data_IF_203869395231
#
_entry.id   IF_203869395231
#
_cell.length_a   1.000
_cell.length_b   1.000
_cell.length_c   1.000
_cell.angle_alpha   90.00
_cell.angle_beta   90.00
_cell.angle_gamma   90.00
#
_symmetry.space_group_name_H-M   'P 1'
#
loop_
_entity.id
_entity.type
_entity.pdbx_description
1 polymer ?
#
# COMPACT_ATOMS: atom_id res chain seq x y z
N UNK A 1 -15.68 -33.21 -12.61
CA UNK A 1 -16.09 -33.72 -13.40
C UNK A 1 -14.57 -33.17 -14.70
N UNK A 2 -13.57 -33.88 -15.46
CA UNK A 2 -12.77 -34.23 -15.66
C UNK A 2 -12.77 -33.18 -17.12
N UNK A 3 -11.96 -32.55 -17.74
CA UNK A 3 -12.14 -31.69 -19.17
C UNK A 3 -11.55 -32.78 -20.16
N UNK A 4 -12.67 -33.50 -20.48
CA UNK A 4 -12.06 -34.27 -21.97
C UNK A 4 -11.68 -33.79 -22.90
N UNK A 5 -10.22 -33.38 -22.68
CA UNK A 5 -9.60 -32.95 -24.15
C UNK A 5 -9.45 -33.35 -25.51
N UNK A 6 -10.36 -35.08 -25.51
CA UNK A 6 -9.69 -35.72 -26.51
C UNK A 6 -10.48 -34.87 -28.12
N UNK A 7 -11.77 -34.17 -27.77
CA UNK A 7 -12.16 -33.82 -28.65
C UNK A 7 -12.15 -32.39 -29.48
N UNK A 8 -10.88 -31.74 -29.05
CA UNK A 8 -10.20 -30.78 -29.92
C UNK A 8 -9.77 -30.46 -30.83
N UNK A 9 -10.19 -29.85 -31.54
CA UNK A 9 -9.30 -29.75 -33.15
C UNK A 9 -7.94 -28.53 -32.53
N UNK A 10 -7.14 -28.92 -33.43
CA UNK A 10 -5.71 -28.24 -33.09
C UNK A 10 -5.81 -26.75 -32.79
N UNK A 11 -7.35 -26.26 -34.12
CA UNK A 11 -7.07 -24.77 -33.76
C UNK A 11 -7.84 -24.25 -32.83
N UNK A 12 -8.61 -25.44 -32.20
CA UNK A 12 -9.72 -24.64 -30.61
C UNK A 12 -8.50 -25.43 -29.46
N UNK A 13 -7.36 -26.20 -29.61
CA UNK A 13 -6.47 -26.01 -28.26
C UNK A 13 -5.33 -24.84 -28.39
N UNK A 14 -4.95 -24.37 -29.50
CA UNK A 14 -4.94 -23.28 -29.77
C UNK A 14 -5.49 -21.97 -29.47
N UNK A 15 -6.39 -22.31 -29.54
CA UNK A 15 -7.08 -20.86 -29.36
C UNK A 15 -7.25 -20.79 -27.77
N UNK A 16 -7.65 -22.35 -26.88
CA UNK A 16 -7.60 -22.53 -25.28
C UNK A 16 -6.36 -21.74 -24.75
N UNK A 17 -5.28 -22.77 -25.47
CA UNK A 17 -3.79 -22.21 -24.92
C UNK A 17 -3.80 -20.68 -24.93
N UNK A 18 -3.98 -19.57 -26.11
CA UNK A 18 -3.89 -18.48 -26.05
C UNK A 18 -4.69 -17.55 -25.20
N UNK A 19 -5.75 -18.46 -24.74
CA UNK A 19 -6.49 -17.61 -23.37
C UNK A 19 -5.49 -17.48 -21.98
N UNK A 20 -5.31 -18.90 -21.85
CA UNK A 20 -4.59 -19.31 -20.19
C UNK A 20 -3.06 -18.56 -20.98
N UNK A 21 -2.67 -18.68 -21.43
CA UNK A 21 -1.10 -17.85 -21.73
C UNK A 21 -1.84 -16.42 -21.73
N UNK A 22 -2.93 -15.43 -21.88
CA UNK A 22 -2.94 -14.05 -21.60
C UNK A 22 -3.35 -14.33 -20.10
N UNK A 23 -4.58 -14.92 -19.28
CA UNK A 23 -4.91 -15.05 -17.89
C UNK A 23 -3.64 -15.19 -17.68
N UNK A 24 -2.39 -15.98 -17.53
CA UNK A 24 -1.49 -15.61 -16.61
C UNK A 24 -0.21 -14.61 -16.89
N UNK A 25 -0.13 -13.97 -17.84
CA UNK A 25 0.74 -12.88 -18.03
C UNK A 25 -0.33 -11.70 -17.55
N UNK A 26 -2.04 -11.90 -17.44
CA UNK A 26 -2.59 -11.05 -16.50
C UNK A 26 -2.47 -11.23 -15.10
N UNK A 27 -2.96 -12.18 -14.45
CA UNK A 27 -2.15 -12.66 -13.29
C UNK A 27 -0.76 -12.02 -12.61
N UNK A 28 0.33 -12.56 -13.60
CA UNK A 28 1.73 -11.65 -13.40
C UNK A 28 1.77 -10.74 -12.90
N UNK A 29 1.11 -9.59 -13.95
CA UNK A 29 0.96 -8.44 -14.49
C UNK A 29 0.56 -7.78 -12.70
N UNK A 30 -0.95 -8.03 -12.33
CA UNK A 30 -1.28 -7.99 -11.53
C UNK A 30 -1.21 -7.93 -9.99
N UNK A 31 -0.28 -9.45 -9.96
CA UNK A 31 0.93 -9.75 -8.35
C UNK A 31 1.87 -8.81 -8.57
N UNK A 32 2.57 -8.32 -9.61
CA UNK A 32 3.65 -7.30 -9.68
C UNK A 32 3.07 -6.39 -8.94
N UNK A 33 2.13 -5.87 -9.34
CA UNK A 33 1.11 -4.50 -8.90
C UNK A 33 0.69 -4.45 -7.53
N UNK A 34 0.42 -5.43 -6.81
CA UNK A 34 0.16 -6.14 -5.61
C UNK A 34 1.14 -6.12 -4.41
N UNK A 35 2.71 -6.34 -5.00
CA UNK A 35 3.74 -7.06 -4.82
C UNK A 35 4.23 -4.93 -4.43
N UNK A 36 3.78 -4.12 -5.06
CA UNK A 36 4.24 -3.03 -4.56
C UNK A 36 3.71 -2.35 -3.18
N UNK A 37 2.20 -2.32 -3.51
CA UNK A 37 1.89 -1.52 -1.92
C UNK A 37 2.62 -2.19 -0.96
N UNK A 38 2.47 -3.08 -0.51
CA UNK A 38 3.13 -4.42 0.63
C UNK A 38 4.92 -3.07 0.75
N UNK A 39 5.56 -3.25 0.17
CA UNK A 39 6.67 -3.05 -0.61
C UNK A 39 7.21 -1.26 0.67
N UNK A 40 6.00 -0.51 0.02
CA UNK A 40 6.29 1.17 0.33
C UNK A 40 5.75 1.35 1.72
N UNK A 41 4.83 0.06 2.51
CA UNK A 41 4.23 0.29 4.05
C UNK A 41 5.31 -0.20 4.77
N UNK A 42 6.28 -0.56 4.00
CA UNK A 42 7.71 -1.76 4.68
C UNK A 42 8.46 -0.54 5.23
N UNK A 43 8.33 0.55 4.10
CA UNK A 43 9.45 1.06 3.58
C UNK A 43 9.18 2.54 4.52
N UNK A 44 8.07 3.08 4.90
CA UNK A 44 7.49 4.10 5.62
C UNK A 44 7.20 3.56 7.02
N UNK A 45 7.39 2.40 7.27
CA UNK A 45 7.58 1.82 8.70
C UNK A 45 9.00 1.98 9.35
N UNK A 46 10.22 1.54 7.87
CA UNK A 46 11.16 2.25 8.60
C UNK A 46 12.06 3.31 8.48
N UNK A 47 11.41 4.09 7.99
CA UNK A 47 11.92 5.82 8.10
C UNK A 47 10.87 5.95 9.42
N UNK A 48 9.78 5.68 9.64
CA UNK A 48 9.16 5.71 11.14
C UNK A 48 9.68 5.51 12.39
N UNK A 49 10.93 4.71 12.26
CA UNK A 49 11.66 4.03 13.74
C UNK A 49 12.15 5.29 14.52
N UNK A 50 12.12 5.93 15.47
CA UNK A 50 12.71 6.41 16.36
C UNK A 50 14.13 6.28 16.35
N UNK A 51 15.30 6.93 16.14
CA UNK A 51 16.75 7.15 16.60
C UNK A 51 16.75 7.58 17.98
N UNK A 52 18.06 7.43 18.48
CA UNK A 52 18.28 7.52 19.82
C UNK A 52 18.29 8.93 19.85
N UNK A 53 17.68 10.14 20.65
CA UNK A 53 17.82 11.31 20.68
C UNK A 53 16.48 12.30 19.84
N UNK A 54 15.78 11.12 19.85
CA UNK A 54 14.97 11.91 18.98
C UNK A 54 13.35 12.10 19.90
N UNK A 55 12.66 13.31 19.87
CA UNK A 55 11.35 12.82 20.44
C UNK A 55 10.19 12.69 19.48
N UNK A 56 9.38 11.89 19.60
CA UNK A 56 7.71 11.94 19.05
C UNK A 56 7.12 13.38 18.83
N UNK A 57 7.15 13.88 19.93
CA UNK A 57 6.21 15.37 20.33
C UNK A 57 7.24 16.38 19.46
N UNK A 58 8.47 16.50 18.72
CA UNK A 58 8.90 17.38 18.17
C UNK A 58 9.49 16.62 16.54
N UNK A 59 8.90 15.47 16.00
CA UNK A 59 8.96 15.26 14.96
C UNK A 59 8.63 14.29 14.27
N UNK A 60 8.05 14.58 13.31
CA UNK A 60 7.44 13.70 12.76
C UNK A 60 7.60 11.98 12.49
N UNK A 61 6.84 11.47 12.87
CA UNK A 61 6.47 9.82 12.66
C UNK A 61 6.58 8.84 11.87
N UNK A 62 6.70 9.64 10.65
CA UNK A 62 6.69 9.27 9.30
C UNK A 62 8.03 9.50 8.00
N UNK A 63 8.28 10.93 8.62
CA UNK A 63 9.64 11.39 7.72
C UNK A 63 10.94 11.88 9.07
N UNK A 64 10.26 11.81 9.84
CA UNK A 64 11.05 12.48 10.75
C UNK A 64 11.72 13.61 10.45
N UNK A 65 11.02 14.75 10.01
CA UNK A 65 11.35 16.41 9.74
C UNK A 65 10.97 16.52 11.71
N UNK A 66 11.48 17.58 11.54
CA UNK A 66 11.36 18.33 13.27
C UNK A 66 10.25 19.39 12.49
N UNK A 67 8.96 19.18 13.49
CA UNK A 67 8.06 20.79 13.74
C UNK A 67 8.38 21.50 13.90
N UNK A 68 8.29 22.92 13.01
CA UNK A 68 8.67 24.10 12.54
C UNK A 68 8.23 25.06 13.93
N UNK A 69 8.67 25.71 14.06
CA UNK A 69 8.53 26.79 15.38
C UNK A 69 6.79 27.37 14.92
N UNK A 70 7.04 27.80 13.45
CA UNK A 70 5.76 28.91 13.23
C UNK A 70 4.75 27.90 12.46
N UNK A 71 5.27 27.28 11.77
CA UNK A 71 4.47 26.57 10.39
C UNK A 71 4.58 25.07 10.61
N UNK A 72 3.79 24.11 10.51
CA UNK A 72 3.68 22.55 11.13
C UNK A 72 3.88 22.04 12.39
N UNK A 73 3.09 22.33 13.31
CA UNK A 73 2.96 22.22 14.38
C UNK A 73 2.83 20.35 14.58
N UNK A 74 2.76 19.99 13.57
CA UNK A 74 2.16 18.39 13.21
C UNK A 74 0.54 18.36 13.97
N UNK A 75 0.09 16.70 13.30
CA UNK A 75 -1.46 16.81 13.75
C UNK A 75 -1.17 15.25 14.14
N UNK A 76 -1.96 15.24 15.05
CA UNK A 76 -2.24 13.66 15.58
C UNK A 76 -2.91 12.70 14.38
N UNK A 77 -2.39 11.29 14.13
CA UNK A 77 -3.36 10.64 13.09
C UNK A 77 -4.68 10.06 13.74
N UNK A 78 -5.57 9.99 13.39
CA UNK A 78 -7.00 9.14 14.42
C UNK A 78 -6.76 7.76 14.52
N UNK A 79 -6.10 7.19 13.64
CA UNK A 79 -5.93 5.76 13.38
C UNK A 79 -4.95 5.16 14.05
N UNK A 80 -3.91 5.86 14.34
CA UNK A 80 -2.83 5.30 15.33
C UNK A 80 -2.26 5.82 16.09
N UNK A 81 -2.77 7.18 16.35
CA UNK A 81 -2.10 8.43 17.39
C UNK A 81 -0.93 8.67 17.71
N UNK A 82 0.23 8.67 16.14
CA UNK A 82 1.26 9.12 15.66
C UNK A 82 1.30 10.81 15.78
N UNK A 83 1.83 11.68 15.68
CA UNK A 83 2.04 13.06 15.19
C UNK A 83 2.72 13.02 14.01
N UNK A 84 2.44 13.37 12.91
CA UNK A 84 2.53 13.87 11.92
C UNK A 84 2.80 15.32 11.26
N UNK A 85 3.57 15.33 10.04
CA UNK A 85 3.85 17.07 9.44
C UNK A 85 2.49 16.92 8.82
N UNK A 86 2.10 17.79 8.10
CA UNK A 86 1.29 18.64 6.80
C UNK A 86 1.16 17.43 5.63
N UNK A 87 3.22 17.29 5.17
CA UNK A 87 3.22 16.66 4.22
C UNK A 87 3.11 15.15 4.08
N UNK A 88 2.94 14.35 5.35
CA UNK A 88 2.61 13.19 5.67
C UNK A 88 1.05 12.43 5.90
N UNK A 89 0.68 13.97 5.78
CA UNK A 89 -1.33 13.99 5.92
C UNK A 89 -1.69 13.39 4.72
N UNK A 90 -2.99 13.26 4.48
CA UNK A 90 -3.75 12.45 3.81
C UNK A 90 -4.80 12.39 4.10
N UNK A 91 -5.57 13.41 2.82
CA UNK A 91 -7.33 13.63 3.09
C UNK A 91 -8.15 12.43 2.90
N UNK A 92 -9.03 12.04 4.24
CA UNK A 92 -9.40 11.07 4.16
C UNK A 92 -11.03 11.59 3.99
N UNK A 93 -11.09 11.19 2.71
CA UNK A 93 -12.56 11.39 2.03
C UNK A 93 -13.81 11.06 2.43
N UNK A 94 -13.60 9.91 2.86
CA UNK A 94 -14.87 8.73 3.45
C UNK A 94 -15.44 9.54 5.15
N UNK A 95 -14.52 10.09 5.88
CA UNK A 95 -14.45 10.20 7.13
C UNK A 95 -14.28 11.94 7.61
N UNK A 96 -14.50 13.01 6.40
CA UNK A 96 -14.13 14.27 6.26
C UNK A 96 -13.05 14.59 7.62
N UNK A 97 -11.74 13.89 7.57
CA UNK A 97 -10.57 13.76 8.04
C UNK A 97 -9.49 13.89 7.61
N UNK A 98 -8.40 13.36 8.40
CA UNK A 98 -7.49 13.21 7.69
C UNK A 98 -6.71 11.69 8.47
N UNK A 99 -5.73 11.08 7.17
CA UNK A 99 -4.74 10.17 8.06
C UNK A 99 -3.38 10.26 7.52
N UNK A 100 -2.43 10.14 8.64
CA UNK A 100 -1.29 9.67 8.27
C UNK A 100 -0.92 8.93 7.12
N UNK A 101 0.44 8.78 5.92
CA UNK A 101 0.27 8.25 4.50
C UNK A 101 -0.06 6.75 4.88
N UNK A 102 0.73 6.36 5.95
CA UNK A 102 0.82 4.87 6.22
C UNK A 102 -0.92 4.32 6.83
N UNK A 103 -1.38 4.69 7.45
CA UNK A 103 -3.02 4.39 7.55
C UNK A 103 -3.36 4.50 6.77
N UNK A 104 -3.58 5.82 5.51
CA UNK A 104 -4.30 5.90 4.25
C UNK A 104 -3.49 4.92 3.12
N UNK A 105 -2.29 4.40 2.95
CA UNK A 105 -2.00 3.58 2.39
C UNK A 105 -2.51 2.00 2.80
N UNK A 106 -2.35 1.62 4.38
CA UNK A 106 -3.00 0.50 4.80
C UNK A 106 -4.50 0.28 4.75
N UNK A 107 -5.28 1.00 4.49
CA UNK A 107 -6.69 1.29 3.67
C UNK A 107 -6.27 0.22 2.63
N UNK A 108 -6.14 0.98 1.21
CA UNK A 108 -5.91 0.38 0.16
C UNK A 108 -5.07 -0.75 0.35
N UNK A 109 -4.81 -1.06 0.69
CA UNK A 109 -4.38 -2.87 1.00
C UNK A 109 -5.68 -3.65 0.78
N UNK A 110 -5.79 -4.88 0.36
CA UNK A 110 -6.90 -5.69 1.03
C UNK A 110 -6.53 -6.47 1.54
N UNK A 111 -7.64 -6.54 2.88
CA UNK A 111 -7.04 -7.48 4.18
C UNK A 111 -6.71 -9.05 4.00
N UNK A 112 -6.10 -9.52 2.79
CA UNK A 112 -5.31 -10.89 2.31
C UNK A 112 -4.12 -10.95 2.29
N UNK A 113 -3.47 -10.18 2.43
CA UNK A 113 -1.89 -9.75 2.54
C UNK A 113 -1.36 -10.22 3.73
N UNK A 114 -1.73 -9.78 5.28
CA UNK A 114 -1.60 -10.22 6.39
C UNK A 114 -1.77 -11.90 7.35
#
# INVERSE_FOLDING_TARGET
MPLDLNQLTEAERDAILSVIKRDEDLKQKDGDRVRQVPSEIKQLRLKGVLKDGQDSETTCARCREKFGFFSNKGAICPNCSHKVCDKCQVRDTEKHSFLCILCSKQKSVPLLLY
#
